data_IF_358646807571
#
_entry.id   IF_358646807571
#
_cell.length_a   1.000
_cell.length_b   1.000
_cell.length_c   1.000
_cell.angle_alpha   90.00
_cell.angle_beta   90.00
_cell.angle_gamma   90.00
#
_symmetry.space_group_name_H-M   'P 1'
#
loop_
_entity.id
_entity.type
_entity.pdbx_description
1 polymer ?
#
# COMPACT_ATOMS: atom_id res chain seq x y z
N UNK A 1 41.35 34.93 38.58
CA UNK A 1 40.27 34.21 37.76
C UNK A 1 39.82 34.45 36.65
N UNK A 2 39.96 33.06 35.89
CA UNK A 2 39.76 33.40 34.34
C UNK A 2 38.35 32.72 34.08
N UNK A 3 37.23 33.45 33.73
CA UNK A 3 36.19 32.97 33.26
C UNK A 3 35.96 31.86 32.42
N UNK A 4 35.56 30.22 32.87
CA UNK A 4 35.77 29.50 32.21
C UNK A 4 34.21 29.20 31.27
N UNK A 5 33.53 30.04 30.99
CA UNK A 5 32.27 30.19 31.08
C UNK A 5 31.76 29.77 29.47
N UNK A 6 32.33 30.66 28.84
CA UNK A 6 32.49 30.81 27.41
C UNK A 6 32.75 29.97 25.77
N UNK A 7 33.42 29.03 26.05
CA UNK A 7 33.59 27.97 25.63
C UNK A 7 33.02 26.22 25.29
N UNK A 8 31.87 26.70 26.00
CA UNK A 8 30.66 25.59 26.37
C UNK A 8 29.74 25.89 24.89
N UNK A 9 29.19 27.03 24.73
CA UNK A 9 28.33 27.67 24.10
C UNK A 9 28.62 27.79 22.72
N UNK A 10 29.59 27.89 22.08
CA UNK A 10 29.72 28.11 21.02
C UNK A 10 29.89 27.09 20.03
N UNK A 11 30.64 25.84 20.94
CA UNK A 11 31.14 24.96 20.06
C UNK A 11 29.57 23.44 20.38
N UNK A 12 28.10 23.59 21.35
CA UNK A 12 26.99 23.07 20.92
C UNK A 12 26.50 23.58 19.90
N UNK A 13 26.20 25.13 19.54
CA UNK A 13 25.92 25.44 18.69
C UNK A 13 26.70 25.09 17.20
N UNK A 14 27.65 25.26 17.04
CA UNK A 14 28.21 24.68 16.11
C UNK A 14 28.02 23.10 15.70
N UNK A 15 27.81 22.20 16.61
CA UNK A 15 27.62 20.87 16.58
C UNK A 15 26.04 20.70 16.06
N UNK A 16 25.04 21.70 16.63
CA UNK A 16 23.74 21.78 16.08
C UNK A 16 23.27 21.86 14.76
N UNK A 17 24.52 22.88 14.41
CA UNK A 17 24.17 23.53 13.06
C UNK A 17 24.54 22.16 11.91
N UNK A 18 26.18 21.44 12.56
CA UNK A 18 26.26 20.55 11.70
C UNK A 18 25.51 19.44 10.97
N UNK A 19 24.74 18.90 12.78
CA UNK A 19 23.97 17.99 12.64
C UNK A 19 22.56 18.38 11.84
N UNK A 20 22.17 19.63 11.77
CA UNK A 20 21.32 20.09 10.96
C UNK A 20 21.15 19.95 9.57
N UNK A 21 22.62 20.40 9.16
CA UNK A 21 22.97 20.42 7.68
C UNK A 21 22.96 18.72 7.43
N UNK A 22 23.64 18.07 8.00
CA UNK A 22 23.62 16.65 7.81
C UNK A 22 22.13 15.93 7.68
N UNK A 23 21.46 15.90 8.66
CA UNK A 23 19.80 15.69 8.43
C UNK A 23 18.86 16.24 7.24
N UNK A 24 19.29 17.36 6.92
CA UNK A 24 19.34 18.34 5.65
C UNK A 24 19.54 17.84 4.46
N UNK A 25 20.47 16.88 3.84
CA UNK A 25 21.19 16.18 3.32
C UNK A 25 20.40 14.68 3.25
N UNK A 26 20.68 14.24 4.08
CA UNK A 26 20.03 12.62 4.35
C UNK A 26 20.10 12.81 5.40
N UNK A 27 17.67 12.28 5.76
CA UNK A 27 17.58 12.52 6.97
C UNK A 27 17.95 11.10 7.88
N UNK A 28 18.20 10.04 7.46
CA UNK A 28 19.02 8.70 8.04
C UNK A 28 20.20 9.06 8.99
N UNK A 29 20.61 10.43 8.69
CA UNK A 29 21.86 10.44 9.61
C UNK A 29 21.43 11.10 11.24
N UNK A 30 20.26 10.94 11.48
CA UNK A 30 19.87 11.21 12.14
C UNK A 30 20.42 10.07 13.13
N UNK A 31 20.46 8.79 12.80
CA UNK A 31 20.97 7.87 13.77
C UNK A 31 22.14 7.98 14.17
N UNK A 32 23.03 8.84 13.70
CA UNK A 32 24.31 9.55 14.36
C UNK A 32 24.25 10.55 15.35
N UNK A 33 23.12 11.37 15.18
CA UNK A 33 22.63 12.26 16.38
C UNK A 33 22.24 11.85 17.53
N UNK A 34 23.69 12.28 18.62
CA UNK A 34 23.34 12.03 20.35
C UNK A 34 22.49 13.43 20.93
N UNK A 35 21.76 14.62 20.58
CA UNK A 35 21.32 15.00 21.50
C UNK A 35 19.95 15.58 20.01
N UNK A 36 19.24 14.69 19.78
CA UNK A 36 17.98 14.98 19.09
C UNK A 36 16.78 16.12 19.66
N UNK A 37 16.66 17.18 19.17
CA UNK A 37 15.86 18.41 19.61
C UNK A 37 14.26 18.17 18.58
N UNK A 38 13.45 18.43 18.63
CA UNK A 38 11.84 18.40 17.88
C UNK A 38 12.80 19.23 16.34
N UNK A 39 13.46 20.00 16.17
CA UNK A 39 13.47 21.14 15.20
C UNK A 39 14.32 19.55 14.03
N UNK A 40 15.64 18.91 14.79
CA UNK A 40 16.23 18.16 13.71
C UNK A 40 15.54 17.34 13.37
N UNK A 41 14.57 16.48 14.70
CA UNK A 41 13.73 15.37 14.30
C UNK A 41 12.58 15.89 12.95
N UNK A 42 12.23 16.91 12.59
CA UNK A 42 11.28 17.45 11.81
C UNK A 42 11.91 17.47 10.81
N UNK A 43 13.37 18.06 10.98
CA UNK A 43 13.96 17.66 9.32
C UNK A 43 14.33 16.78 8.76
N UNK A 44 14.83 15.62 9.54
CA UNK A 44 14.80 14.65 9.58
C UNK A 44 13.94 13.86 8.83
N UNK A 45 12.70 13.67 9.25
CA UNK A 45 11.66 12.88 8.81
C UNK A 45 11.26 13.88 7.26
N UNK A 46 11.24 15.52 7.43
CA UNK A 46 10.61 15.72 6.41
C UNK A 46 11.49 15.80 5.10
N UNK A 47 13.11 15.19 5.56
CA UNK A 47 13.63 15.05 4.24
C UNK A 47 13.28 13.41 4.25
N UNK A 48 13.71 12.65 4.85
CA UNK A 48 13.19 11.13 4.26
C UNK A 48 12.00 10.60 5.43
N UNK A 49 11.21 10.14 5.65
CA UNK A 49 10.10 9.35 6.20
C UNK A 49 10.24 8.33 7.37
N UNK A 50 11.41 7.36 6.65
CA UNK A 50 12.00 6.66 7.84
C UNK A 50 13.07 6.46 8.25
N UNK A 51 13.50 8.12 8.41
CA UNK A 51 13.86 8.88 10.13
C UNK A 51 13.32 8.74 10.82
N UNK A 52 12.17 8.68 11.04
CA UNK A 52 11.44 8.21 12.34
C UNK A 52 11.38 6.68 13.27
N UNK A 53 12.37 6.04 12.24
CA UNK A 53 12.98 4.88 12.19
C UNK A 53 13.91 5.22 13.94
N UNK A 54 14.80 6.10 13.25
CA UNK A 54 15.53 6.97 15.02
C UNK A 54 15.54 8.01 16.01
N UNK A 55 14.06 8.30 15.95
CA UNK A 55 13.26 9.27 16.64
C UNK A 55 13.67 8.28 18.07
N UNK A 56 14.04 9.13 19.24
CA UNK A 56 14.08 8.45 20.19
C UNK A 56 12.54 8.69 20.53
N UNK A 57 12.19 9.94 20.78
CA UNK A 57 10.55 10.51 21.48
C UNK A 57 9.78 10.67 20.12
N UNK A 58 8.77 9.70 20.24
CA UNK A 58 7.77 10.55 18.56
C UNK A 58 6.68 11.34 19.31
N UNK A 59 6.41 12.39 18.77
CA UNK A 59 5.26 12.78 18.64
C UNK A 59 4.08 12.37 17.63
N UNK A 60 2.90 12.80 18.33
CA UNK A 60 1.91 13.03 17.14
C UNK A 60 2.52 13.82 15.64
N UNK A 61 2.79 14.65 15.61
CA UNK A 61 2.99 15.70 14.40
C UNK A 61 4.61 15.30 13.87
N UNK A 62 5.04 14.32 14.57
CA UNK A 62 7.06 14.52 13.96
C UNK A 62 6.23 12.74 13.13
N UNK A 63 5.36 11.79 13.83
CA UNK A 63 4.50 10.19 13.43
C UNK A 63 3.52 11.21 11.99
N UNK A 64 2.91 12.11 12.36
CA UNK A 64 2.25 12.63 10.79
C UNK A 64 2.89 13.07 9.78
N UNK A 65 3.83 13.95 9.97
CA UNK A 65 4.92 14.55 9.08
C UNK A 65 5.79 13.53 8.33
N UNK A 66 6.16 12.49 9.21
CA UNK A 66 6.83 11.36 8.44
C UNK A 66 5.71 10.06 7.73
N UNK A 67 4.64 10.25 7.94
CA UNK A 67 3.96 9.01 7.02
C UNK A 67 2.74 9.78 5.81
N UNK A 68 3.12 11.30 5.88
CA UNK A 68 2.82 12.49 4.96
C UNK A 68 4.12 12.19 3.92
N UNK A 69 5.55 12.22 4.38
CA UNK A 69 6.28 12.47 3.68
C UNK A 69 6.32 10.70 2.97
N UNK A 70 6.23 9.76 3.17
CA UNK A 70 5.93 7.94 3.39
C UNK A 70 5.67 7.55 4.01
N UNK A 71 4.16 7.19 3.34
CA UNK A 71 3.20 6.03 4.19
C UNK A 71 3.95 5.08 5.24
N UNK A 72 4.81 4.42 4.42
CA UNK A 72 5.43 3.27 4.85
C UNK A 72 6.35 3.26 6.48
N UNK A 73 6.52 4.65 6.25
CA UNK A 73 7.14 5.36 7.49
C UNK A 73 6.25 4.71 9.15
N UNK A 74 4.79 4.41 8.45
CA UNK A 74 3.87 3.40 9.34
C UNK A 74 4.66 2.27 10.04
N UNK A 75 5.51 1.92 9.84
CA UNK A 75 6.16 0.93 10.26
C UNK A 75 6.75 1.18 11.82
N UNK A 76 7.50 2.04 11.62
CA UNK A 76 8.12 2.90 12.73
C UNK A 76 6.78 3.77 13.47
N UNK A 77 5.98 3.95 13.74
CA UNK A 77 5.14 4.93 14.53
C UNK A 77 4.88 3.73 15.18
N UNK A 78 5.61 3.99 16.71
CA UNK A 78 5.04 3.17 17.82
C UNK A 78 3.72 3.34 18.33
N UNK A 79 3.19 4.11 19.03
CA UNK A 79 1.63 4.09 18.53
C UNK A 79 0.84 5.11 17.64
N UNK A 80 -0.09 3.67 17.11
CA UNK A 80 -0.64 4.16 16.16
C UNK A 80 -2.18 4.59 16.34
N UNK A 81 -2.33 5.71 15.67
CA UNK A 81 -3.57 6.36 15.96
C UNK A 81 -4.51 5.87 14.51
N UNK A 82 -5.53 5.94 14.29
CA UNK A 82 -6.44 5.50 13.26
C UNK A 82 -6.13 7.03 11.84
N UNK A 83 -6.66 8.46 12.55
CA UNK A 83 -5.69 9.67 11.87
C UNK A 83 -4.48 9.11 10.84
N UNK A 84 -3.44 8.50 11.74
CA UNK A 84 -2.24 8.39 11.32
C UNK A 84 -2.27 7.14 10.36
N UNK A 85 -3.05 6.14 10.90
CA UNK A 85 -3.34 5.03 9.64
C UNK A 85 -3.57 5.53 8.40
N UNK A 86 -5.25 6.38 8.30
CA UNK A 86 -5.50 7.08 7.56
C UNK A 86 -4.50 7.50 6.64
N UNK A 87 -4.00 8.53 6.90
CA UNK A 87 -3.04 9.08 6.43
C UNK A 87 -1.86 8.43 5.77
N UNK A 88 -1.20 7.17 6.44
CA UNK A 88 -0.29 6.50 5.41
C UNK A 88 -0.90 5.88 4.63
N UNK A 89 -1.94 5.03 4.83
CA UNK A 89 -2.85 4.60 3.67
C UNK A 89 -3.32 5.36 2.27
N UNK A 90 -3.87 6.47 3.12
CA UNK A 90 -3.85 7.94 1.63
C UNK A 90 -2.60 7.92 0.81
N UNK A 91 -1.57 8.33 1.58
CA UNK A 91 -0.33 8.33 0.80
C UNK A 91 0.15 6.98 -0.11
N UNK A 92 0.15 6.43 0.65
CA UNK A 92 0.52 4.69 -0.16
C UNK A 92 -0.39 3.31 0.71
N UNK A 93 -1.31 2.92 -0.06
CA UNK A 93 -1.64 1.69 0.16
C UNK A 93 -1.41 0.53 0.66
N UNK A 94 0.47 0.32 0.24
CA UNK A 94 0.94 -0.48 1.17
C UNK A 94 1.42 -0.28 2.42
N UNK A 95 1.03 0.81 2.81
CA UNK A 95 1.14 0.98 4.15
C UNK A 95 0.55 0.59 4.93
N UNK A 96 -1.23 0.35 4.72
CA UNK A 96 -2.07 -0.56 4.90
C UNK A 96 -1.50 -2.08 5.69
N UNK A 97 -0.21 -2.81 4.90
CA UNK A 97 0.76 -3.93 5.76
C UNK A 97 1.05 -3.67 7.30
N UNK A 98 1.19 -2.33 7.32
CA UNK A 98 1.72 -2.07 8.94
C UNK A 98 1.09 -1.51 10.24
N UNK A 99 -0.57 -1.38 9.48
CA UNK A 99 -1.90 -0.68 9.84
C UNK A 99 -1.97 -2.45 11.22
N UNK A 100 -1.63 -1.75 12.61
CA UNK A 100 -1.93 -3.06 13.84
C UNK A 100 -3.46 -3.13 13.79
N UNK A 101 -4.10 -2.40 14.14
CA UNK A 101 -5.92 -2.32 14.33
C UNK A 101 -6.38 -2.16 13.09
N UNK A 102 -7.05 -2.48 12.01
CA UNK A 102 -8.38 -2.83 10.97
C UNK A 102 -9.22 -2.39 11.01
N UNK A 103 -9.71 -1.33 10.66
CA UNK A 103 -11.03 -0.80 10.64
C UNK A 103 -11.33 -0.97 9.58
N UNK A 104 -12.89 -1.12 9.29
CA UNK A 104 -13.63 -1.86 8.59
C UNK A 104 -13.50 -0.16 6.92
N UNK A 105 -12.82 1.23 7.34
CA UNK A 105 -13.00 2.32 6.65
C UNK A 105 -11.52 2.36 6.02
N UNK A 106 -10.63 1.79 7.09
CA UNK A 106 -9.54 1.76 6.67
C UNK A 106 -9.18 1.20 5.87
N UNK A 107 -9.44 -0.93 5.92
CA UNK A 107 -9.71 -2.02 4.57
C UNK A 107 -10.18 -1.22 3.26
N UNK A 108 -10.94 -0.45 3.87
CA UNK A 108 -11.74 -0.30 2.30
C UNK A 108 -11.40 1.49 1.40
N UNK A 109 -10.70 2.00 2.64
CA UNK A 109 -9.28 3.08 1.48
C UNK A 109 -8.56 2.79 0.94
N UNK A 110 -7.94 1.55 1.76
CA UNK A 110 -6.78 0.75 0.91
C UNK A 110 -6.97 0.09 -0.39
N UNK A 111 -8.12 -0.95 -0.34
CA UNK A 111 -8.90 -1.28 -1.43
C UNK A 111 -9.19 -1.19 -2.35
N UNK A 112 -9.56 0.45 -2.23
CA UNK A 112 -10.27 1.32 -3.04
C UNK A 112 -8.67 2.49 -4.02
N UNK A 113 -7.90 2.33 -3.13
CA UNK A 113 -6.34 3.12 -4.23
C UNK A 113 -6.04 1.90 -4.73
N UNK A 114 -5.89 0.59 -4.21
CA UNK A 114 -5.78 -0.67 -4.91
C UNK A 114 -6.43 -2.09 -4.21
N UNK A 115 -6.97 -2.70 -5.35
CA UNK A 115 -7.94 -4.09 -5.37
C UNK A 115 -6.98 -4.93 -4.31
N UNK A 116 -5.20 -4.97 -4.28
CA UNK A 116 -4.21 -5.99 -4.21
C UNK A 116 -4.26 -5.63 -2.55
N UNK A 117 -4.69 -4.58 -2.06
CA UNK A 117 -4.57 -4.18 -0.70
C UNK A 117 -5.39 -5.55 -0.11
N UNK A 118 -6.34 -6.20 -0.47
CA UNK A 118 -6.97 -7.21 0.07
C UNK A 118 -6.56 -8.63 0.60
N UNK A 119 -5.07 -8.67 0.03
CA UNK A 119 -3.91 -9.74 0.54
C UNK A 119 -3.64 -9.63 1.95
N UNK A 120 -3.98 -8.34 2.53
CA UNK A 120 -3.34 -7.78 3.58
C UNK A 120 -4.58 -7.68 4.81
N UNK A 121 -5.91 -7.77 4.43
CA UNK A 121 -7.13 -7.62 4.70
C UNK A 121 -6.88 -9.03 5.89
N UNK A 122 -7.40 -9.07 7.02
CA UNK A 122 -7.44 -9.79 7.79
C UNK A 122 -9.03 -10.37 8.08
N UNK A 123 -10.07 -9.50 7.93
CA UNK A 123 -11.27 -9.98 7.89
C UNK A 123 -12.11 -9.38 7.13
N UNK A 124 -12.19 -10.23 5.96
CA UNK A 124 -12.79 -10.37 4.37
C UNK A 124 -14.40 -10.16 4.69
N UNK A 125 -15.13 -9.34 4.46
CA UNK A 125 -16.46 -8.94 4.31
C UNK A 125 -16.85 -8.80 2.49
N UNK A 126 -18.24 -9.71 1.66
CA UNK A 126 -18.13 -9.33 0.91
C UNK A 126 -18.09 -8.64 -0.11
N UNK A 127 -18.97 -7.33 0.75
CA UNK A 127 -18.70 -6.03 0.20
C UNK A 127 -17.30 -5.72 -0.06
N UNK A 128 -16.24 -5.60 0.87
CA UNK A 128 -14.69 -5.30 0.88
C UNK A 128 -14.25 -5.83 -0.68
N UNK A 129 -14.16 -7.64 -0.46
CA UNK A 129 -14.15 -8.66 -1.73
C UNK A 129 -14.48 -7.74 -2.80
N UNK A 130 -15.25 -7.50 -2.67
CA UNK A 130 -16.47 -6.72 -4.34
C UNK A 130 -16.10 -5.30 -4.35
N UNK A 131 -15.48 -4.92 -3.71
CA UNK A 131 -14.73 -3.40 -3.92
C UNK A 131 -13.74 -3.77 -4.49
N UNK A 132 -13.11 -4.87 -4.26
CA UNK A 132 -11.58 -5.31 -4.51
C UNK A 132 -11.19 -5.76 -5.70
N UNK A 133 -12.46 -6.95 -6.15
CA UNK A 133 -12.50 -7.13 -8.00
C UNK A 133 -13.48 -6.36 -8.77
N UNK A 134 -13.97 -4.99 -8.49
CA UNK A 134 -14.22 -3.82 -9.02
C UNK A 134 -13.19 -3.10 -9.14
N UNK A 135 -12.35 -2.84 -7.98
CA UNK A 135 -11.23 -1.85 -8.12
C UNK A 135 -10.11 -2.56 -9.22
N UNK A 136 -9.89 -3.92 -9.35
CA UNK A 136 -8.97 -4.63 -10.03
C UNK A 136 -9.36 -6.10 -10.39
N UNK A 137 -9.54 -7.25 -10.99
CA UNK A 137 -10.59 -8.59 -11.21
C UNK A 137 -8.98 -9.06 -10.95
N UNK A 138 -8.23 -9.14 -10.48
CA UNK A 138 -6.97 -10.28 -10.83
C UNK A 138 -6.92 -10.07 -9.19
N UNK A 139 -7.30 -9.27 -8.66
CA UNK A 139 -7.54 -9.12 -6.26
C UNK A 139 -8.53 -10.25 -5.98
N UNK A 140 -9.32 -11.06 -7.33
CA UNK A 140 -9.90 -12.57 -7.00
C UNK A 140 -8.72 -13.34 -6.63
N UNK A 141 -7.63 -13.38 -6.66
CA UNK A 141 -6.93 -14.20 -6.45
C UNK A 141 -6.29 -14.27 -4.68
N UNK A 142 -6.96 -12.99 -4.03
CA UNK A 142 -6.54 -13.10 -2.53
C UNK A 142 -8.00 -13.14 -1.86
N UNK A 143 -8.71 -13.09 -2.78
CA UNK A 143 -10.42 -13.35 -2.07
C UNK A 143 -10.77 -14.84 -1.20
N UNK A 144 -10.40 -14.90 -0.04
CA UNK A 144 -10.71 -16.54 0.66
C UNK A 144 -12.06 -16.89 0.16
N UNK A 145 -13.19 -16.68 0.37
CA UNK A 145 -14.60 -17.18 0.32
C UNK A 145 -15.18 -16.53 -1.30
N UNK A 146 -14.99 -17.23 -2.48
CA UNK A 146 -15.21 -16.91 -3.66
C UNK A 146 -16.68 -17.64 -3.88
N UNK A 147 -17.27 -16.37 -4.25
CA UNK A 147 -19.17 -16.64 -4.77
C UNK A 147 -18.41 -16.28 -6.34
N UNK A 148 -20.19 -17.05 -6.75
CA UNK A 148 -20.35 -16.85 -8.44
C UNK A 148 -20.36 -15.53 -8.74
N UNK A 149 -20.72 -14.53 -7.51
CA UNK A 149 -20.90 -13.53 -8.12
C UNK A 149 -19.80 -12.25 -8.45
N UNK A 150 -18.71 -12.77 -7.46
CA UNK A 150 -17.37 -12.18 -7.08
C UNK A 150 -16.20 -12.72 -8.32
N UNK A 151 -16.32 -14.14 -9.09
CA UNK A 151 -15.94 -14.50 -9.70
C UNK A 151 -16.26 -14.06 -11.11
N UNK A 152 -18.00 -13.77 -11.17
CA UNK A 152 -18.20 -13.31 -12.33
C UNK A 152 -18.15 -11.68 -12.62
N UNK A 153 -17.80 -10.72 -11.08
CA UNK A 153 -17.33 -9.37 -11.01
C UNK A 153 -15.89 -9.57 -11.94
N UNK A 154 -15.21 -10.47 -11.36
CA UNK A 154 -13.43 -10.56 -11.79
C UNK A 154 -13.49 -10.26 -12.93
N UNK A 155 -13.98 -11.77 -13.73
CA UNK A 155 -13.81 -12.08 -15.23
C UNK A 155 -14.56 -10.78 -16.25
N UNK A 156 -15.57 -10.05 -15.61
CA UNK A 156 -16.16 -9.07 -16.46
C UNK A 156 -14.99 -8.02 -16.52
N UNK A 157 -14.29 -7.60 -15.39
CA UNK A 157 -13.73 -6.58 -15.16
C UNK A 157 -11.86 -6.92 -16.01
N UNK A 158 -11.36 -8.22 -15.58
CA UNK A 158 -10.32 -8.22 -16.57
C UNK A 158 -10.97 -9.90 -17.04
N UNK A 159 -10.76 -10.40 -17.88
CA UNK A 159 -11.26 -11.73 -18.17
C UNK A 159 -10.01 -12.84 -17.64
N UNK A 160 -8.33 -12.18 -17.58
CA UNK A 160 -7.50 -13.08 -17.60
C UNK A 160 -7.76 -13.04 -15.54
N UNK A 161 -8.51 -12.50 -15.02
CA UNK A 161 -8.94 -13.37 -13.65
C UNK A 161 -9.18 -14.68 -13.56
N UNK A 162 -9.89 -15.16 -14.51
CA UNK A 162 -10.38 -16.70 -14.93
C UNK A 162 -9.40 -17.90 -14.28
N UNK A 163 -7.80 -16.96 -14.63
CA UNK A 163 -6.63 -17.87 -13.58
C UNK A 163 -7.26 -18.48 -12.50
N UNK A 164 -7.48 -17.41 -11.54
CA UNK A 164 -7.69 -17.44 -10.20
C UNK A 164 -9.24 -18.00 -9.66
N UNK A 165 -10.08 -18.11 -10.78
CA UNK A 165 -11.19 -18.87 -9.88
C UNK A 165 -11.12 -20.33 -9.99
N UNK A 166 -11.61 -20.72 -8.20
CA UNK A 166 -11.39 -22.19 -7.93
C UNK A 166 -12.09 -23.03 -8.78
N UNK A 167 -13.54 -22.62 -8.69
CA UNK A 167 -14.90 -23.16 -9.34
C UNK A 167 -14.76 -22.59 -10.80
N UNK A 168 -14.37 -23.46 -12.23
CA UNK A 168 -14.90 -22.66 -13.04
C UNK A 168 -16.35 -23.16 -13.73
N UNK A 169 -17.19 -22.51 -13.76
CA UNK A 169 -18.15 -23.10 -14.77
C UNK A 169 -18.50 -22.40 -15.86
N UNK A 170 -19.14 -23.07 -17.30
CA UNK A 170 -19.00 -22.86 -18.81
C UNK A 170 -19.42 -21.13 -18.62
N UNK A 171 -20.38 -20.19 -17.48
CA UNK A 171 -21.09 -19.50 -18.00
C UNK A 171 -19.73 -17.82 -17.40
N UNK A 172 -18.94 -18.43 -16.48
CA UNK A 172 -17.56 -17.70 -16.39
C UNK A 172 -16.15 -18.26 -17.28
N UNK A 173 -16.22 -19.04 -17.44
CA UNK A 173 -15.56 -19.58 -19.13
C UNK A 173 -15.84 -18.42 -20.18
N UNK A 174 -17.27 -18.41 -20.73
CA UNK A 174 -18.11 -17.87 -22.08
C UNK A 174 -17.38 -16.10 -21.48
N UNK A 175 -17.75 -15.75 -20.15
CA UNK A 175 -17.58 -14.55 -20.07
C UNK A 175 -16.22 -13.94 -19.67
N UNK A 176 -15.35 -14.60 -19.30
CA UNK A 176 -13.68 -14.44 -19.68
C UNK A 176 -13.49 -14.61 -21.01
N UNK A 177 -13.94 -15.31 -21.66
CA UNK A 177 -13.48 -15.24 -23.22
C UNK A 177 -13.86 -14.21 -23.92
N UNK A 178 -15.14 -14.06 -23.87
CA UNK A 178 -16.09 -12.61 -24.29
C UNK A 178 -15.44 -11.14 -23.44
N UNK A 179 -14.49 -11.25 -22.46
CA UNK A 179 -14.04 -10.05 -22.21
C UNK A 179 -12.43 -10.38 -22.92
N UNK A 180 -12.48 -11.42 -22.87
CA UNK A 180 -10.42 -11.34 -23.70
C UNK A 180 -10.27 -12.61 -24.15
N UNK A 181 -10.21 -12.46 -25.46
CA UNK A 181 -10.37 -14.35 -25.86
C UNK A 181 -9.05 -15.00 -25.16
N UNK A 182 -7.66 -14.43 -25.31
CA UNK A 182 -6.51 -15.06 -24.72
C UNK A 182 -6.93 -15.73 -23.08
N UNK A 183 -7.81 -15.41 -22.43
CA UNK A 183 -8.41 -15.97 -21.46
C UNK A 183 -8.83 -17.45 -22.06
N UNK A 184 -8.68 -17.54 -22.74
CA UNK A 184 -8.90 -19.70 -23.12
C UNK A 184 -8.01 -20.25 -22.69
N UNK A 185 -6.86 -19.69 -22.39
CA UNK A 185 -5.95 -20.26 -22.10
C UNK A 185 -5.99 -20.88 -20.50
N UNK A 186 -6.46 -20.39 -19.62
CA UNK A 186 -6.79 -20.18 -18.51
C UNK A 186 -8.30 -21.24 -18.41
N UNK A 187 -8.85 -21.47 -19.56
CA UNK A 187 -9.84 -22.44 -19.18
C UNK A 187 -9.61 -23.96 -18.78
N UNK A 188 -9.41 -24.37 -17.76
CA UNK A 188 -9.79 -25.88 -17.19
C UNK A 188 -10.30 -26.97 -18.58
N UNK A 189 -11.53 -26.87 -18.95
CA UNK A 189 -12.13 -27.26 -19.88
C UNK A 189 -12.54 -27.22 -21.43
N UNK A 190 -11.67 -26.95 -22.37
CA UNK A 190 -12.24 -25.98 -23.37
C UNK A 190 -13.39 -26.95 -24.40
N UNK A 191 -14.29 -25.98 -24.60
CA UNK A 191 -15.07 -26.56 -25.71
C UNK A 191 -15.15 -26.09 -26.85
N UNK A 192 -15.71 -26.29 -27.93
CA UNK A 192 -15.89 -26.15 -29.05
C UNK A 192 -15.91 -24.52 -29.23
N UNK A 193 -17.50 -24.47 -29.10
CA UNK A 193 -18.43 -23.51 -28.21
C UNK A 193 -17.36 -22.34 -27.95
N UNK A 194 -16.44 -22.20 -27.12
CA UNK A 194 -15.43 -21.53 -26.31
C UNK A 194 -14.06 -21.15 -27.01
N UNK A 195 -13.90 -21.98 -28.25
CA UNK A 195 -12.91 -22.02 -29.25
C UNK A 195 -13.49 -21.01 -29.88
N UNK A 196 -14.88 -21.15 -30.50
CA UNK A 196 -15.21 -20.62 -31.66
C UNK A 196 -15.41 -19.06 -31.00
N UNK A 197 -15.82 -18.60 -29.84
CA UNK A 197 -15.93 -17.46 -29.50
C UNK A 197 -14.52 -17.05 -29.55
N UNK A 198 -13.62 -17.59 -29.02
CA UNK A 198 -12.14 -16.70 -28.98
C UNK A 198 -11.67 -16.38 -30.25
N UNK A 199 -11.70 -17.05 -30.98
CA UNK A 199 -11.82 -17.39 -32.81
C UNK A 199 -12.52 -15.66 -33.10
N UNK A 200 -13.82 -15.61 -32.36
CA UNK A 200 -14.29 -14.99 -32.82
C UNK A 200 -13.90 -13.19 -32.77
N UNK A 201 -13.70 -13.38 -31.50
CA UNK A 201 -13.60 -12.01 -30.76
C UNK A 201 -11.93 -11.40 -31.38
N UNK A 202 -11.34 -12.45 -31.47
CA UNK A 202 -9.62 -12.26 -32.04
C UNK A 202 -9.96 -11.67 -33.55
N UNK A 203 -10.71 -12.47 -34.51
CA UNK A 203 -10.88 -12.07 -36.26
C UNK A 203 -11.42 -10.77 -36.19
N UNK A 204 -12.59 -9.99 -35.50
CA UNK A 204 -12.79 -9.04 -35.91
C UNK A 204 -11.97 -8.06 -35.21
N UNK A 205 -10.50 -8.16 -34.41
CA UNK A 205 -9.75 -7.03 -34.13
C UNK A 205 -8.74 -7.07 -35.16
N UNK A 206 -8.45 -7.59 -36.06
CA UNK A 206 -7.89 -7.58 -37.41
C UNK A 206 -8.02 -7.00 -38.90
N UNK A 207 -9.71 -6.66 -38.13
CA UNK A 207 -9.94 -5.86 -39.52
C UNK A 207 -9.68 -3.89 -39.52
#
# INVERSE_FOLDING_TARGET
>A
MQDMSLFGVGSRNEQYQKDLERVSQDGLELVWVNNQTPELCMAAVKQNGWALEYVKEQTHELCMAAVQQDGWALEYVKEQTHELCMAAVQQNWWAFRYVKEQTPELCMAAVQQNGYALQFVKEQTPELCMAAVKQNGWALEYVKEQTHELCMAAVQQDGWALEYVKEQTPELCMAAVQQNAKALEYVKEQTPELCMAAVQQNGYALQ
#
